data_IF_573359261052
#
_entry.id   IF_573359261052
#
_cell.length_a   1.000
_cell.length_b   1.000
_cell.length_c   1.000
_cell.angle_alpha   90.00
_cell.angle_beta   90.00
_cell.angle_gamma   90.00
#
_symmetry.space_group_name_H-M   'P 1'
#
loop_
_entity.id
_entity.type
_entity.pdbx_description
1 polymer ?
#
# COMPACT_ATOMS: atom_id res chain seq x y z
N UNK A 1 -54.22 -46.50 65.30
CA UNK A 1 -54.34 -48.09 66.54
C UNK A 1 -54.07 -49.07 65.13
N UNK A 2 -52.68 -50.34 65.51
CA UNK A 2 -52.42 -50.87 65.44
C UNK A 2 -52.45 -51.62 63.99
N UNK A 3 -51.60 -51.97 63.65
CA UNK A 3 -50.84 -53.24 63.00
C UNK A 3 -51.82 -54.69 61.98
N UNK A 4 -50.83 -54.76 61.16
CA UNK A 4 -50.16 -55.79 60.69
C UNK A 4 -51.29 -57.35 60.52
N UNK A 5 -51.66 -57.89 59.53
CA UNK A 5 -51.26 -59.75 59.27
C UNK A 5 -51.75 -60.14 58.51
N UNK A 6 -51.51 -61.03 56.89
CA UNK A 6 -50.63 -62.06 56.69
C UNK A 6 -50.70 -62.84 55.56
N UNK A 7 -50.42 -63.07 54.35
CA UNK A 7 -49.86 -63.86 53.86
C UNK A 7 -51.23 -65.28 53.69
N UNK A 8 -51.37 -65.88 52.56
CA UNK A 8 -51.07 -67.37 52.17
C UNK A 8 -51.04 -67.24 50.28
N UNK A 9 -50.29 -67.92 49.59
CA UNK A 9 -49.58 -68.64 49.16
C UNK A 9 -49.95 -69.82 47.89
N UNK A 10 -49.00 -69.80 47.04
CA UNK A 10 -49.40 -70.55 46.13
C UNK A 10 -49.08 -70.36 44.60
N UNK A 11 -48.63 -70.25 43.63
CA UNK A 11 -47.94 -71.84 43.46
C UNK A 11 -46.78 -71.36 42.39
N UNK A 12 -45.20 -72.22 42.90
CA UNK A 12 -44.47 -72.18 41.82
C UNK A 12 -44.41 -73.06 40.22
N UNK A 13 -44.17 -72.04 39.59
CA UNK A 13 -43.43 -73.06 38.40
C UNK A 13 -42.49 -72.12 37.06
N UNK A 14 -41.27 -72.42 37.14
CA UNK A 14 -40.11 -71.79 36.78
C UNK A 14 -39.93 -72.62 34.89
N UNK A 15 -39.64 -71.70 34.07
CA UNK A 15 -39.23 -71.58 33.06
C UNK A 15 -38.32 -70.48 32.44
N UNK A 16 -37.26 -71.17 32.74
CA UNK A 16 -35.70 -70.03 32.29
C UNK A 16 -36.16 -70.26 30.59
N UNK A 17 -35.87 -69.37 30.04
CA UNK A 17 -35.43 -69.33 28.50
C UNK A 17 -34.48 -68.17 28.49
N UNK A 18 -33.18 -68.02 28.23
CA UNK A 18 -32.25 -67.70 28.13
C UNK A 18 -32.07 -66.88 26.62
N UNK A 19 -32.55 -65.62 26.69
CA UNK A 19 -32.19 -64.92 25.29
C UNK A 19 -31.02 -63.88 25.31
N UNK A 20 -30.40 -63.41 24.62
CA UNK A 20 -29.41 -63.06 24.11
C UNK A 20 -29.68 -61.65 24.02
N UNK A 21 -29.49 -60.49 24.54
CA UNK A 21 -29.85 -59.28 24.02
C UNK A 21 -29.25 -59.05 22.57
N UNK A 22 -30.38 -58.78 21.43
CA UNK A 22 -29.91 -58.36 20.08
C UNK A 22 -29.65 -56.56 20.75
N UNK A 23 -27.73 -56.83 20.08
CA UNK A 23 -27.41 -55.76 19.41
C UNK A 23 -28.01 -54.94 18.34
N UNK A 24 -29.26 -54.09 18.66
CA UNK A 24 -29.36 -53.60 17.65
C UNK A 24 -28.44 -52.94 17.22
N UNK A 25 -27.51 -53.28 15.72
CA UNK A 25 -26.50 -52.45 14.99
C UNK A 25 -27.69 -50.94 14.23
N UNK A 26 -27.52 -49.75 15.10
CA UNK A 26 -28.28 -48.88 14.41
C UNK A 26 -27.56 -48.08 13.40
N UNK A 27 -27.42 -48.70 12.32
CA UNK A 27 -26.92 -47.69 11.48
C UNK A 27 -27.42 -46.82 11.39
N UNK A 28 -27.10 -45.43 12.14
CA UNK A 28 -26.62 -43.72 11.80
C UNK A 28 -26.17 -43.74 10.12
N UNK A 29 -27.27 -44.03 9.05
CA UNK A 29 -27.32 -43.51 7.70
C UNK A 29 -27.79 -42.02 8.09
N UNK A 30 -27.18 -41.25 8.96
CA UNK A 30 -27.36 -39.88 8.70
C UNK A 30 -27.44 -39.42 7.16
N UNK A 31 -28.84 -39.89 6.60
CA UNK A 31 -29.18 -38.79 5.37
C UNK A 31 -28.91 -37.54 5.08
N UNK A 32 -27.46 -37.35 4.34
CA UNK A 32 -26.86 -36.22 4.16
C UNK A 32 -28.19 -35.53 3.54
N UNK A 33 -28.46 -34.43 4.01
CA UNK A 33 -29.64 -33.13 3.32
C UNK A 33 -28.41 -32.44 2.72
N UNK A 34 -29.08 -32.43 1.37
CA UNK A 34 -28.38 -32.32 -0.10
C UNK A 34 -28.56 -30.60 0.22
N UNK A 35 -27.35 -30.28 0.57
CA UNK A 35 -26.89 -28.63 1.32
C UNK A 35 -27.46 -27.73 0.01
N UNK A 36 -28.45 -26.94 0.20
CA UNK A 36 -29.22 -25.77 -1.12
C UNK A 36 -27.93 -25.13 -1.12
N UNK A 37 -27.00 -24.94 -2.07
CA UNK A 37 -26.50 -23.27 -2.21
C UNK A 37 -27.14 -22.37 -2.39
N UNK A 38 -26.91 -21.40 -1.24
CA UNK A 38 -27.67 -19.93 -1.21
C UNK A 38 -26.57 -18.97 -1.92
N UNK A 39 -27.12 -18.66 -3.42
CA UNK A 39 -26.42 -17.97 -4.44
C UNK A 39 -26.35 -16.71 -3.56
N UNK A 40 -27.38 -16.15 -2.61
CA UNK A 40 -27.56 -14.72 -2.20
C UNK A 40 -25.75 -14.85 -0.83
N UNK A 41 -25.72 -16.12 -0.58
CA UNK A 41 -24.47 -16.08 0.52
C UNK A 41 -23.19 -15.81 -0.75
N UNK A 42 -23.30 -16.30 -1.62
CA UNK A 42 -21.89 -16.58 -2.54
C UNK A 42 -21.70 -15.08 -2.48
N UNK A 43 -22.87 -14.28 -3.09
CA UNK A 43 -22.70 -13.15 -3.98
C UNK A 43 -22.29 -11.86 -2.43
N UNK A 44 -22.88 -12.19 -1.32
CA UNK A 44 -22.30 -11.22 -0.45
C UNK A 44 -20.97 -11.86 0.03
N UNK A 45 -20.34 -13.17 -0.07
CA UNK A 45 -18.72 -13.21 0.33
C UNK A 45 -18.11 -13.12 -1.06
N UNK A 46 -18.56 -12.81 -2.17
CA UNK A 46 -17.80 -11.72 -2.99
C UNK A 46 -17.29 -10.41 -2.84
N UNK A 47 -18.63 -9.88 -2.28
CA UNK A 47 -18.86 -8.41 -2.79
C UNK A 47 -18.31 -7.62 -1.24
N UNK A 48 -18.36 -8.61 0.00
CA UNK A 48 -17.95 -7.93 0.84
C UNK A 48 -17.17 -7.09 1.32
N UNK A 49 -16.07 -8.74 1.04
CA UNK A 49 -14.67 -8.68 1.12
C UNK A 49 -14.30 -7.90 -0.03
N UNK A 50 -14.65 -7.55 -0.88
CA UNK A 50 -14.30 -6.76 -1.83
C UNK A 50 -14.79 -4.99 -1.57
N UNK A 51 -15.86 -4.92 -1.03
CA UNK A 51 -15.62 -3.51 0.08
C UNK A 51 -14.95 -3.26 0.70
N UNK A 52 -14.79 -4.01 1.73
CA UNK A 52 -14.07 -3.59 2.80
C UNK A 52 -12.52 -3.91 1.94
N UNK A 53 -11.81 -4.40 1.08
CA UNK A 53 -10.78 -4.40 0.62
C UNK A 53 -10.77 -2.68 0.09
N UNK A 54 -11.64 -2.46 -0.61
CA UNK A 54 -11.85 -1.05 -1.38
C UNK A 54 -11.69 0.16 -0.52
N UNK A 55 -12.21 0.03 0.54
CA UNK A 55 -12.51 1.38 1.89
C UNK A 55 -11.09 1.25 2.15
N UNK A 56 -10.33 0.11 2.49
CA UNK A 56 -9.42 0.21 3.31
C UNK A 56 -8.45 0.53 2.51
N UNK A 57 -8.08 -0.36 1.32
CA UNK A 57 -7.00 0.30 0.37
C UNK A 57 -7.24 1.74 0.03
N UNK A 58 -8.11 2.59 -0.34
CA UNK A 58 -8.33 3.49 -0.74
C UNK A 58 -7.92 4.64 0.82
N UNK A 59 -8.47 3.87 1.94
CA UNK A 59 -8.21 5.32 3.12
C UNK A 59 -6.96 5.01 3.58
N UNK A 60 -6.06 4.17 3.12
CA UNK A 60 -4.55 4.16 3.31
C UNK A 60 -3.64 4.05 2.14
N UNK A 61 -4.29 4.33 1.22
CA UNK A 61 -3.45 4.71 -0.20
C UNK A 61 -3.61 6.01 -0.64
N UNK A 62 -4.52 6.53 -0.17
CA UNK A 62 -5.06 8.15 -1.11
C UNK A 62 -4.81 9.48 -0.11
N UNK A 63 -5.11 10.44 0.00
CA UNK A 63 -5.38 11.67 0.38
C UNK A 63 -6.04 11.63 2.35
N UNK A 64 -6.48 10.44 2.53
CA UNK A 64 -7.07 10.41 3.94
C UNK A 64 -5.72 9.92 4.99
N UNK A 65 -4.85 9.75 4.20
CA UNK A 65 -4.12 8.94 5.04
C UNK A 65 -2.29 10.26 5.10
N UNK A 66 -2.58 10.54 3.69
CA UNK A 66 -2.12 12.13 4.30
C UNK A 66 -2.45 13.16 5.33
N UNK A 67 -3.83 13.30 5.13
CA UNK A 67 -3.83 14.50 6.11
C UNK A 67 -4.47 14.11 7.58
N UNK A 68 -4.80 13.07 7.86
CA UNK A 68 -5.32 12.28 9.41
C UNK A 68 -4.93 11.06 8.84
N UNK A 69 -3.60 10.72 9.33
CA UNK A 69 -3.17 9.08 9.46
C UNK A 69 -4.64 8.34 10.64
N UNK A 70 -4.57 9.08 11.55
CA UNK A 70 -6.14 8.98 12.48
C UNK A 70 -7.10 8.00 11.83
N UNK A 71 -7.60 8.37 10.55
CA UNK A 71 -8.64 8.60 10.20
C UNK A 71 -8.36 7.37 9.13
N UNK A 72 -6.86 7.38 8.65
CA UNK A 72 -7.13 6.42 7.92
C UNK A 72 -7.03 4.81 8.65
N UNK A 73 -5.96 4.40 10.09
CA UNK A 73 -5.90 3.74 10.81
C UNK A 73 -7.57 2.90 11.34
N UNK A 74 -8.58 4.20 11.95
CA UNK A 74 -9.84 4.20 11.80
C UNK A 74 -10.27 3.39 10.98
N UNK A 75 -10.38 3.45 9.87
CA UNK A 75 -10.53 3.03 8.78
C UNK A 75 -10.42 1.43 9.09
N UNK A 76 -8.97 1.23 8.67
CA UNK A 76 -8.59 -0.48 9.19
C UNK A 76 -9.55 -1.23 10.13
N UNK A 77 -9.16 -0.02 11.77
CA UNK A 77 -9.57 -0.75 12.50
C UNK A 77 -11.28 -1.37 12.46
N UNK A 78 -12.50 -0.36 11.51
CA UNK A 78 -13.22 -1.10 11.35
C UNK A 78 -13.61 -2.09 10.29
N UNK A 79 -12.56 -2.19 9.41
CA UNK A 79 -12.05 -3.78 8.68
C UNK A 79 -12.18 -4.46 9.57
N UNK A 80 -11.39 -4.92 10.51
CA UNK A 80 -11.01 -5.09 11.41
C UNK A 80 -12.37 -5.77 12.22
N UNK A 81 -13.11 -4.96 12.91
CA UNK A 81 -14.37 -5.15 13.45
C UNK A 81 -15.42 -6.06 12.79
N UNK A 82 -15.54 -5.59 11.32
CA UNK A 82 -16.34 -6.32 10.27
C UNK A 82 -16.16 -7.78 10.04
N UNK A 83 -14.63 -8.22 9.94
CA UNK A 83 -13.76 -9.19 10.12
C UNK A 83 -14.51 -9.93 11.21
N UNK A 84 -14.17 -9.49 12.71
CA UNK A 84 -14.32 -10.04 13.59
C UNK A 84 -15.72 -10.33 13.96
N UNK A 85 -16.95 -9.64 13.48
CA UNK A 85 -18.08 -9.39 13.56
C UNK A 85 -18.74 -10.71 12.82
N UNK A 86 -17.83 -11.30 11.54
CA UNK A 86 -18.23 -12.27 10.83
C UNK A 86 -17.81 -13.76 11.42
N UNK A 87 -16.25 -13.62 12.15
CA UNK A 87 -16.18 -14.89 13.50
C UNK A 87 -17.09 -14.87 14.29
N UNK A 88 -17.30 -14.46 15.12
CA UNK A 88 -18.23 -14.08 15.92
C UNK A 88 -19.55 -14.64 15.68
N UNK A 89 -20.00 -14.60 14.60
CA UNK A 89 -21.34 -15.08 14.03
C UNK A 89 -21.04 -16.17 13.73
N UNK A 90 -20.26 -16.51 13.18
CA UNK A 90 -19.74 -18.03 12.52
C UNK A 90 -19.42 -18.94 13.70
N UNK A 91 -18.50 -18.46 15.21
CA UNK A 91 -18.91 -19.44 16.14
C UNK A 91 -20.09 -19.23 17.30
N UNK A 92 -20.68 -18.43 17.14
CA UNK A 92 -22.13 -18.50 17.58
C UNK A 92 -23.27 -19.33 16.58
N UNK A 93 -23.25 -19.86 14.91
CA UNK A 93 -23.60 -20.56 14.60
C UNK A 93 -22.99 -21.78 14.70
N UNK A 94 -21.79 -21.75 15.04
CA UNK A 94 -21.28 -23.28 14.84
C UNK A 94 -21.61 -23.63 16.50
N UNK A 95 -21.48 -23.27 17.59
CA UNK A 95 -22.51 -23.22 18.62
C UNK A 95 -23.83 -23.67 18.59
N UNK A 96 -24.47 -23.51 17.87
CA UNK A 96 -26.13 -24.00 17.59
C UNK A 96 -26.31 -24.87 16.53
N UNK A 97 -26.01 -24.16 15.46
CA UNK A 97 -25.73 -25.34 14.17
C UNK A 97 -24.54 -25.88 13.65
N UNK A 98 -24.76 -27.57 13.32
CA UNK A 98 -22.70 -28.14 12.71
C UNK A 98 -22.69 -27.35 11.85
N UNK A 99 -23.29 -26.42 10.79
CA UNK A 99 -22.61 -26.15 9.49
C UNK A 99 -22.54 -24.80 9.36
N UNK A 100 -21.39 -23.93 9.85
CA UNK A 100 -20.97 -22.87 9.89
C UNK A 100 -20.01 -22.32 8.22
N UNK A 101 -20.38 -23.07 7.67
CA UNK A 101 -19.00 -22.54 6.68
C UNK A 101 -18.88 -21.52 5.71
N UNK A 102 -19.92 -21.06 5.46
CA UNK A 102 -20.04 -19.89 4.68
C UNK A 102 -19.28 -18.63 5.28
N UNK A 103 -19.94 -18.75 6.77
CA UNK A 103 -19.58 -17.65 8.12
C UNK A 103 -18.30 -17.74 8.32
N UNK A 104 -17.22 -18.79 8.74
CA UNK A 104 -15.97 -19.01 8.37
C UNK A 104 -14.94 -18.92 7.53
N UNK A 105 -16.09 -18.85 6.04
CA UNK A 105 -15.56 -18.43 4.85
C UNK A 105 -15.21 -16.65 5.00
N UNK A 106 -16.55 -16.26 4.93
CA UNK A 106 -16.39 -14.52 5.44
C UNK A 106 -15.39 -13.96 6.21
N UNK A 107 -14.95 -14.58 7.32
CA UNK A 107 -14.24 -14.10 8.54
C UNK A 107 -13.22 -14.49 7.57
N UNK A 108 -13.00 -15.26 7.06
CA UNK A 108 -10.84 -15.52 6.63
C UNK A 108 -11.25 -14.86 5.32
N UNK A 109 -12.16 -14.56 4.59
CA UNK A 109 -11.90 -13.46 3.33
C UNK A 109 -12.10 -12.03 3.63
N UNK A 110 -12.46 -11.86 4.92
CA UNK A 110 -12.68 -10.26 5.42
C UNK A 110 -11.29 -10.01 6.33
N UNK A 111 -10.75 -10.99 6.73
CA UNK A 111 -10.00 -10.50 7.60
C UNK A 111 -8.27 -10.65 6.89
N UNK A 112 -8.04 -11.64 5.29
CA UNK A 112 -7.13 -11.22 4.45
C UNK A 112 -7.35 -10.00 3.18
N UNK A 113 -8.46 -9.75 3.35
CA UNK A 113 -8.42 -8.57 2.60
C UNK A 113 -8.36 -7.11 3.37
N UNK A 114 -8.99 -7.49 4.63
CA UNK A 114 -7.81 -6.16 5.69
C UNK A 114 -6.58 -6.23 5.51
N UNK A 115 -5.47 -7.33 5.85
CA UNK A 115 -4.34 -7.48 5.74
C UNK A 115 -4.08 -6.80 4.24
N UNK A 116 -4.46 -7.82 3.49
CA UNK A 116 -4.14 -7.10 2.20
C UNK A 116 -4.00 -5.66 2.09
N UNK A 117 -5.03 -5.20 2.24
CA UNK A 117 -5.30 -4.08 1.99
C UNK A 117 -4.73 -2.94 2.28
N UNK A 118 -4.39 -3.35 4.25
CA UNK A 118 -3.34 -2.61 4.75
C UNK A 118 -1.93 -2.58 4.45
N UNK A 119 -1.56 -3.89 3.63
CA UNK A 119 0.13 -3.76 3.24
C UNK A 119 0.21 -3.37 1.73
N UNK A 120 -0.54 -2.94 0.86
CA UNK A 120 -0.68 -2.98 -0.29
C UNK A 120 -0.81 -1.38 -0.36
N UNK A 121 -2.14 -0.86 0.18
CA UNK A 121 -2.63 0.59 0.23
C UNK A 121 -1.20 1.51 1.06
N UNK A 122 -0.84 0.65 2.11
CA UNK A 122 0.78 1.34 2.68
C UNK A 122 1.70 1.44 1.88
N UNK A 123 2.38 0.54 1.02
CA UNK A 123 3.30 0.48 -0.03
C UNK A 123 2.75 1.39 -1.01
N UNK A 124 1.51 1.65 -1.37
CA UNK A 124 1.37 2.21 -2.53
C UNK A 124 1.19 3.88 -2.22
N UNK A 125 0.92 4.21 -0.65
CA UNK A 125 1.07 5.26 -0.35
C UNK A 125 2.95 6.19 -0.11
N UNK A 126 3.34 5.08 0.08
CA UNK A 126 4.48 5.94 0.46
C UNK A 126 5.75 5.48 -0.81
N UNK A 127 5.78 4.79 -1.55
CA UNK A 127 6.34 4.93 -2.96
C UNK A 127 5.12 5.54 -4.42
N UNK A 128 4.27 6.10 -4.52
CA UNK A 128 3.68 6.92 -5.48
C UNK A 128 2.92 7.76 -4.22
N UNK A 129 2.11 7.32 -3.44
CA UNK A 129 1.22 8.77 -3.61
C UNK A 129 1.74 10.29 -2.35
N UNK A 130 2.68 9.50 -1.51
CA UNK A 130 3.15 10.55 -1.00
C UNK A 130 4.11 11.06 -1.20
N UNK A 131 5.22 10.91 -2.60
CA UNK A 131 5.75 12.07 -3.02
C UNK A 131 5.26 13.00 -4.23
N UNK A 132 3.66 12.31 -4.17
CA UNK A 132 2.86 13.23 -5.06
C UNK A 132 2.40 14.23 -4.16
N UNK A 133 1.70 13.99 -2.82
CA UNK A 133 1.09 14.98 -2.15
C UNK A 133 2.39 15.94 -1.69
N UNK A 134 3.58 15.71 -1.18
CA UNK A 134 4.85 16.46 -0.59
C UNK A 134 4.98 17.55 -1.68
N UNK A 135 5.14 16.79 -3.14
CA UNK A 135 5.47 17.89 -4.40
C UNK A 135 3.71 18.75 -4.04
N UNK A 136 2.64 18.43 -4.34
CA UNK A 136 1.52 19.20 -4.93
C UNK A 136 1.59 20.75 -3.57
N UNK A 137 1.69 20.15 -2.82
CA UNK A 137 1.79 21.18 -1.34
C UNK A 137 2.88 22.45 -1.29
N UNK A 138 3.74 22.64 -2.33
CA UNK A 138 5.08 23.44 -2.25
C UNK A 138 4.60 24.36 -3.29
N UNK A 139 5.27 25.16 -2.80
CA UNK A 139 5.22 26.42 -4.26
C UNK A 139 5.91 26.69 -5.29
N UNK A 140 5.47 26.76 -6.56
CA UNK A 140 5.78 26.69 -7.96
C UNK A 140 6.23 28.41 -7.80
N UNK A 141 7.48 28.44 -8.49
CA UNK A 141 8.33 30.08 -8.67
C UNK A 141 8.26 29.94 -10.17
N UNK A 142 7.43 30.60 -11.26
CA UNK A 142 8.14 31.08 -12.20
C UNK A 142 9.17 32.27 -12.50
N UNK A 143 9.55 32.24 -13.82
CA UNK A 143 10.18 32.84 -13.96
C UNK A 143 11.81 33.36 -13.03
N UNK A 144 12.33 32.64 -12.73
CA UNK A 144 13.44 32.50 -11.73
C UNK A 144 14.88 33.02 -12.39
N UNK A 145 15.35 33.94 -12.37
CA UNK A 145 17.11 34.37 -12.17
C UNK A 145 17.81 33.98 -11.22
N UNK A 146 18.71 33.02 -11.50
CA UNK A 146 19.73 32.49 -10.81
C UNK A 146 20.73 33.86 -10.76
N UNK A 147 21.06 34.88 -11.49
CA UNK A 147 21.45 35.64 -11.00
C UNK A 147 21.09 37.07 -9.65
N UNK A 148 19.77 36.69 -10.21
CA UNK A 148 19.29 37.74 -8.95
C UNK A 148 18.44 37.41 -7.80
N UNK A 149 17.71 36.35 -7.62
CA UNK A 149 17.45 35.45 -6.67
C UNK A 149 18.21 34.95 -6.24
N UNK A 150 18.23 34.47 -4.67
CA UNK A 150 18.85 33.65 -3.42
C UNK A 150 18.25 32.56 -2.83
N UNK A 151 19.17 31.58 -3.02
CA UNK A 151 18.49 30.10 -2.57
C UNK A 151 17.75 30.73 -1.69
N UNK A 152 18.06 31.62 -0.17
CA UNK A 152 17.25 31.52 0.73
C UNK A 152 15.93 32.49 1.18
N UNK A 153 15.52 32.99 -0.62
CA UNK A 153 14.28 33.27 -0.58
C UNK A 153 13.17 32.41 -1.46
N UNK A 154 13.74 31.31 -1.61
CA UNK A 154 13.28 30.21 -2.20
C UNK A 154 13.43 28.91 -1.53
N UNK A 155 13.31 28.98 -0.50
CA UNK A 155 13.49 28.04 0.27
C UNK A 155 12.25 27.02 0.18
N UNK A 156 11.11 27.43 -0.11
CA UNK A 156 9.93 26.68 -0.05
C UNK A 156 9.22 26.60 -1.82
N UNK A 157 10.71 26.58 -2.59
CA UNK A 157 9.89 26.86 -4.33
C UNK A 157 10.61 24.90 -4.50
N UNK A 158 9.17 24.24 -4.68
CA UNK A 158 9.47 22.76 -5.47
C UNK A 158 9.65 22.86 -6.86
N UNK A 159 8.58 23.49 -7.67
CA UNK A 159 8.90 23.85 -8.68
C UNK A 159 9.19 25.14 -9.47
N UNK A 160 10.44 25.12 -9.91
CA UNK A 160 11.29 26.43 -10.25
C UNK A 160 11.30 26.45 -11.64
N UNK A 161 10.56 27.90 -12.76
CA UNK A 161 10.71 27.68 -13.94
C UNK A 161 11.61 28.75 -14.03
N UNK A 162 12.99 28.50 -14.73
CA UNK A 162 14.07 29.09 -14.87
C UNK A 162 13.76 30.24 -16.13
N UNK A 163 14.37 31.57 -15.93
CA UNK A 163 14.20 32.46 -17.42
C UNK A 163 14.71 31.98 -18.51
N UNK A 164 14.68 32.93 -19.67
CA UNK A 164 15.08 32.48 -20.55
C UNK A 164 16.50 32.90 -20.67
N UNK A 165 17.38 32.23 -21.55
CA UNK A 165 19.20 32.79 -20.76
C UNK A 165 19.18 31.87 -19.66
N UNK A 166 18.72 30.91 -18.96
CA UNK A 166 19.73 30.08 -17.93
C UNK A 166 19.71 28.89 -18.40
N UNK A 167 20.99 28.13 -17.85
CA UNK A 167 21.44 26.46 -18.06
C UNK A 167 22.38 26.43 -17.25
N UNK A 168 22.96 25.07 -17.60
CA UNK A 168 24.01 24.66 -16.83
C UNK A 168 25.28 24.67 -16.84
N UNK A 169 26.07 25.38 -16.15
CA UNK A 169 27.55 25.48 -16.51
C UNK A 169 28.23 24.32 -16.20
N UNK A 170 28.80 23.20 -16.86
CA UNK A 170 29.17 21.57 -17.28
C UNK A 170 30.47 21.97 -16.67
N UNK A 171 31.25 23.14 -16.97
CA UNK A 171 32.66 23.55 -16.38
C UNK A 171 33.16 23.48 -14.96
N UNK A 172 31.92 23.98 -14.24
CA UNK A 172 31.80 23.77 -12.74
C UNK A 172 31.14 22.71 -12.01
N UNK A 173 31.19 21.49 -12.38
CA UNK A 173 30.31 20.30 -12.07
C UNK A 173 31.45 20.15 -11.54
N UNK A 174 30.70 19.12 -10.43
CA UNK A 174 31.41 18.21 -9.46
C UNK A 174 30.91 17.21 -8.91
N UNK A 175 31.45 16.29 -8.07
CA UNK A 175 30.62 14.55 -8.09
C UNK A 175 31.94 14.35 -6.42
N UNK A 176 30.67 14.23 -6.00
CA UNK A 176 30.87 13.10 -4.29
C UNK A 176 30.56 11.60 -4.92
N UNK A 177 32.02 11.15 -4.24
CA UNK A 177 31.34 9.47 -4.64
C UNK A 177 31.12 8.81 -2.80
N UNK A 178 29.89 8.62 -2.33
CA UNK A 178 29.63 7.60 -1.28
C UNK A 178 28.70 6.17 -1.78
N UNK A 179 29.15 5.17 -1.98
CA UNK A 179 27.88 4.17 -2.84
C UNK A 179 28.06 4.26 -4.22
N UNK A 180 27.13 5.67 -4.27
CA UNK A 180 26.89 5.87 -5.53
C UNK A 180 27.50 7.37 -5.75
N UNK A 181 27.39 8.00 -6.89
CA UNK A 181 28.40 8.80 -6.93
C UNK A 181 27.32 10.13 -7.21
N UNK A 182 27.22 10.83 -6.24
CA UNK A 182 26.26 12.29 -6.29
C UNK A 182 26.95 13.39 -7.32
N UNK A 183 26.38 13.46 -8.23
CA UNK A 183 26.58 14.52 -9.54
C UNK A 183 26.22 16.03 -9.42
N UNK A 184 26.71 16.68 -9.29
CA UNK A 184 25.98 18.79 -9.23
C UNK A 184 26.84 19.10 -10.00
N UNK A 185 25.90 20.38 -10.32
CA UNK A 185 26.34 21.33 -11.69
C UNK A 185 25.38 22.76 -11.38
N UNK A 186 26.39 23.53 -11.24
CA UNK A 186 25.69 25.18 -10.85
C UNK A 186 24.66 25.82 -12.38
N UNK A 187 23.35 25.92 -11.70
CA UNK A 187 22.64 26.59 -12.57
C UNK A 187 22.92 27.93 -12.67
N UNK A 188 23.22 28.38 -13.96
CA UNK A 188 23.33 29.83 -14.04
C UNK A 188 23.01 30.57 -15.00
N UNK A 189 22.65 32.33 -15.01
CA UNK A 189 22.16 32.88 -15.97
C UNK A 189 22.89 33.29 -16.92
N UNK A 190 23.34 33.23 -18.32
CA UNK A 190 24.21 33.37 -19.22
C UNK A 190 25.84 32.81 -18.58
N UNK A 191 27.32 33.80 -18.99
CA UNK A 191 28.20 33.20 -18.42
C UNK A 191 28.78 34.14 -17.37
N UNK A 192 28.18 35.15 -16.87
CA UNK A 192 28.91 35.99 -15.76
C UNK A 192 29.03 35.14 -14.36
N UNK A 193 30.11 35.33 -13.53
CA UNK A 193 30.51 34.80 -12.57
C UNK A 193 29.29 35.80 -11.46
N UNK A 194 28.29 34.78 -11.00
CA UNK A 194 27.49 34.89 -9.94
C UNK A 194 28.46 35.04 -8.54
N UNK A 195 26.90 36.04 -7.25
CA UNK A 195 27.67 36.47 -6.27
C UNK A 195 27.94 35.13 -5.51
N UNK A 196 26.76 34.42 -5.87
CA UNK A 196 25.94 33.64 -4.97
C UNK A 196 25.90 32.43 -5.87
N UNK A 197 26.28 30.96 -5.91
CA UNK A 197 25.77 29.96 -6.73
C UNK A 197 24.95 28.55 -5.51
N UNK A 198 23.49 29.74 -5.55
CA UNK A 198 22.08 28.84 -4.97
C UNK A 198 21.51 27.77 -5.41
N UNK A 199 21.75 28.15 -6.63
CA UNK A 199 20.97 26.66 -7.65
C UNK A 199 21.82 26.09 -8.30
N UNK A 200 21.18 24.58 -7.88
CA UNK A 200 22.18 23.07 -8.15
C UNK A 200 21.36 22.76 -9.43
N UNK A 201 21.71 22.02 -10.50
CA UNK A 201 20.96 20.51 -11.07
C UNK A 201 21.81 19.34 -10.49
N UNK A 202 21.10 18.75 -9.94
CA UNK A 202 21.51 17.20 -9.17
C UNK A 202 21.00 15.83 -10.09
N UNK A 203 22.11 15.01 -9.58
CA UNK A 203 22.03 13.34 -9.54
C UNK A 203 22.44 12.41 -9.39
N UNK A 204 22.46 11.24 -9.79
CA UNK A 204 22.91 10.03 -9.34
C UNK A 204 23.47 9.02 -10.43
N UNK A 205 25.39 9.08 -10.19
CA UNK A 205 25.37 7.88 -11.28
C UNK A 205 25.71 8.31 -12.37
N UNK A 206 25.58 10.04 -12.87
CA UNK A 206 25.35 10.46 -14.37
C UNK A 206 26.65 11.31 -15.07
N UNK A 207 28.01 11.66 -14.46
CA UNK A 207 29.26 12.26 -14.24
C UNK A 207 30.38 11.05 -14.75
N UNK A 208 31.30 11.69 -14.63
CA UNK A 208 32.52 10.72 -14.82
C UNK A 208 33.26 11.18 -13.04
N UNK A 209 32.81 12.01 -12.64
CA UNK A 209 33.43 12.37 -11.37
C UNK A 209 35.08 12.61 -11.34
N UNK A 210 35.97 12.42 -12.50
CA UNK A 210 37.48 13.00 -12.28
C UNK A 210 37.38 13.98 -13.54
N UNK A 211 36.26 14.66 -14.68
CA UNK A 211 36.12 15.82 -15.37
C UNK A 211 35.02 16.35 -14.97
N UNK A 212 35.14 17.53 -15.50
CA UNK A 212 33.52 18.85 -15.42
C UNK A 212 32.51 18.26 -15.83
N UNK A 213 31.92 16.46 -16.23
CA UNK A 213 31.18 16.33 -17.25
C UNK A 213 29.73 15.65 -16.56
N UNK A 214 28.93 16.82 -16.16
CA UNK A 214 27.25 16.16 -16.14
C UNK A 214 26.86 16.45 -17.60
N UNK A 215 26.10 15.09 -16.94
CA UNK A 215 25.02 14.29 -17.92
C UNK A 215 23.42 14.00 -17.29
N UNK A 216 23.14 14.52 -16.17
CA UNK A 216 22.01 14.27 -15.38
C UNK A 216 20.76 14.89 -16.00
N UNK A 217 19.61 14.31 -16.17
CA UNK A 217 18.37 15.15 -16.44
C UNK A 217 18.41 15.22 -18.17
N UNK A 218 17.88 16.32 -18.49
CA UNK A 218 17.48 17.01 -19.58
C UNK A 218 18.93 17.81 -20.05
N UNK A 219 20.20 17.31 -19.83
CA UNK A 219 20.80 18.26 -20.08
C UNK A 219 21.45 19.11 -21.22
N UNK A 220 21.46 17.86 -21.99
CA UNK A 220 21.10 18.45 -23.95
C UNK A 220 19.92 18.93 -25.10
N UNK A 221 19.06 18.87 -23.76
CA UNK A 221 17.86 19.64 -24.52
C UNK A 221 17.92 21.16 -24.01
N UNK A 222 17.54 21.99 -25.08
CA UNK A 222 17.99 23.38 -25.25
C UNK A 222 16.53 23.81 -23.80
N UNK A 223 15.72 23.11 -24.38
CA UNK A 223 14.12 23.41 -23.81
C UNK A 223 13.64 23.18 -22.57
N UNK A 224 14.95 22.60 -22.01
CA UNK A 224 14.89 22.12 -20.55
C UNK A 224 15.19 23.68 -20.06
N UNK A 225 14.51 23.93 -18.77
CA UNK A 225 14.66 25.51 -18.24
C UNK A 225 13.65 25.40 -17.14
N UNK A 226 13.70 24.08 -16.44
CA UNK A 226 12.69 23.75 -15.38
C UNK A 226 13.55 22.78 -14.46
N UNK A 227 13.58 22.78 -13.25
CA UNK A 227 13.50 22.48 -12.13
C UNK A 227 12.72 21.98 -11.70
N UNK A 228 12.88 20.60 -10.64
CA UNK A 228 12.41 19.55 -10.04
C UNK A 228 12.72 19.53 -8.51
N UNK A 229 12.17 20.00 -7.63
CA UNK A 229 13.45 20.05 -6.32
C UNK A 229 13.39 18.45 -5.44
N UNK A 230 14.57 18.09 -5.32
CA UNK A 230 14.95 16.73 -4.23
C UNK A 230 14.19 17.06 -3.10
N UNK A 231 13.23 15.99 -2.79
CA UNK A 231 12.51 16.12 -1.98
C UNK A 231 13.17 14.90 -1.00
N UNK A 232 13.93 13.80 -1.34
CA UNK A 232 14.22 12.87 -0.87
C UNK A 232 15.50 13.75 0.30
N UNK A 233 15.30 13.40 1.59
CA UNK A 233 16.08 14.16 2.57
C UNK A 233 17.64 13.09 2.93
N UNK A 234 17.43 11.70 2.42
CA UNK A 234 18.79 10.69 2.93
C UNK A 234 19.51 11.12 1.65
N UNK A 235 19.33 12.12 0.43
CA UNK A 235 20.26 12.01 -0.22
C UNK A 235 21.29 13.51 -0.51
N UNK A 236 20.44 14.34 0.22
CA UNK A 236 20.69 15.66 0.56
C UNK A 236 21.99 16.34 1.28
N UNK A 237 22.02 15.61 2.36
CA UNK A 237 23.75 16.02 2.85
C UNK A 237 24.64 15.47 1.72
N UNK A 238 24.63 14.67 0.73
CA UNK A 238 25.81 14.25 -0.37
C UNK A 238 25.79 14.89 -1.14
N UNK A 239 25.00 15.42 -1.85
CA UNK A 239 24.64 16.74 -2.48
C UNK A 239 25.60 17.88 -2.18
N UNK A 240 25.16 18.02 -0.67
CA UNK A 240 25.70 19.37 -0.18
C UNK A 240 27.11 18.94 0.03
N UNK A 241 27.84 17.68 0.14
CA UNK A 241 28.88 17.70 0.23
C UNK A 241 30.16 17.86 -0.82
N UNK A 242 29.44 17.50 -2.07
CA UNK A 242 29.61 17.49 -3.12
C UNK A 242 29.27 19.35 -3.92
N UNK A 243 28.56 19.57 -3.42
CA UNK A 243 28.61 21.32 -3.79
C UNK A 243 29.48 22.12 -2.70
N UNK A 244 30.32 21.87 -1.41
CA UNK A 244 31.34 21.98 -1.06
C UNK A 244 32.33 22.11 -1.12
N UNK A 245 32.92 20.52 -2.14
CA UNK A 245 33.81 20.19 -2.49
C UNK A 245 34.16 21.49 -4.46
N UNK A 246 32.96 21.61 -4.81
CA UNK A 246 32.70 22.53 -5.97
C UNK A 246 33.17 23.70 -5.50
N UNK A 247 32.96 24.29 -4.25
CA UNK A 247 33.17 25.71 -3.50
C UNK A 247 34.55 25.77 -3.17
N UNK A 248 35.47 24.79 -3.01
CA UNK A 248 37.19 24.93 -2.78
C UNK A 248 37.42 24.36 -4.20
N UNK A 249 37.08 24.06 -5.30
CA UNK A 249 37.98 23.54 -6.31
C UNK A 249 37.96 24.64 -7.24
N UNK A 250 36.64 25.09 -7.32
CA UNK A 250 36.19 26.41 -8.37
C UNK A 250 36.67 28.02 -7.74
N UNK A 251 36.90 28.29 -6.59
CA UNK A 251 36.47 29.26 -5.79
C UNK A 251 35.49 30.20 -5.67
N UNK A 252 34.41 29.46 -5.96
CA UNK A 252 32.49 29.87 -5.56
C UNK A 252 32.45 29.81 -4.01
N UNK A 253 31.25 30.57 -3.92
CA UNK A 253 30.14 30.15 -2.98
C UNK A 253 29.13 29.98 -3.00
N UNK A 254 28.40 29.27 -2.29
CA UNK A 254 26.82 28.79 -2.44
C UNK A 254 26.12 29.14 -0.75
N UNK A 255 25.61 30.10 -0.61
CA UNK A 255 25.34 30.68 0.96
C UNK A 255 24.11 29.54 1.60
N UNK A 256 23.26 29.06 0.54
CA UNK A 256 22.41 28.49 0.49
C UNK A 256 21.76 27.41 -0.40
N UNK A 257 22.46 26.78 -0.88
CA UNK A 257 22.22 25.39 -1.66
C UNK A 257 21.02 25.15 -2.33
N UNK A 258 20.26 25.01 -2.97
CA UNK A 258 18.97 24.69 -3.17
C UNK A 258 19.35 23.10 -4.59
N UNK A 259 18.62 22.37 -4.60
CA UNK A 259 19.31 20.91 -5.56
C UNK A 259 17.68 20.89 -5.77
N UNK A 260 18.15 20.32 -7.53
CA UNK A 260 16.99 20.27 -8.27
C UNK A 260 17.30 19.28 -9.66
N UNK A 261 16.56 18.59 -9.99
CA UNK A 261 16.70 17.50 -10.92
C UNK A 261 16.01 18.42 -12.42
N UNK A 262 17.05 18.12 -13.58
CA UNK A 262 16.98 19.44 -14.39
C UNK A 262 16.37 18.78 -15.71
N UNK A 263 15.19 19.37 -16.05
CA UNK A 263 14.14 18.77 -16.75
C UNK A 263 13.29 19.97 -17.76
N UNK A 264 12.63 19.85 -18.70
CA UNK A 264 11.63 20.53 -19.72
C UNK A 264 10.15 20.56 -19.08
N UNK A 265 9.65 19.56 -18.07
CA UNK A 265 8.52 19.58 -18.12
C UNK A 265 8.68 19.13 -16.72
N UNK A 266 8.17 20.06 -15.60
CA UNK A 266 8.78 19.01 -14.28
C UNK A 266 6.63 18.44 -13.85
N UNK A 267 6.42 18.95 -14.18
CA UNK A 267 4.39 18.83 -14.06
C UNK A 267 3.91 17.04 -14.11
N UNK A 268 4.62 17.02 -15.52
CA UNK A 268 4.58 15.42 -16.06
C UNK A 268 5.24 14.84 -15.52
N UNK A 269 6.39 14.31 -14.92
CA UNK A 269 6.81 13.77 -13.76
C UNK A 269 6.18 13.83 -12.69
N UNK A 270 5.87 14.86 -12.08
CA UNK A 270 4.85 14.60 -10.68
C UNK A 270 3.38 14.08 -11.14
N UNK A 271 2.63 14.43 -12.31
CA UNK A 271 2.10 13.51 -13.01
C UNK A 271 1.52 12.15 -12.91
N UNK A 272 2.90 11.89 -13.45
CA UNK A 272 3.38 10.27 -13.57
C UNK A 272 3.17 9.36 -12.24
N UNK A 273 3.56 10.39 -10.89
CA UNK A 273 3.50 9.27 -9.49
C UNK A 273 2.01 9.47 -9.50
N UNK A 274 1.52 10.26 -9.77
CA UNK A 274 -0.28 10.09 -9.61
C UNK A 274 -1.05 8.64 -10.32
N UNK A 275 -0.45 8.69 -11.70
CA UNK A 275 -0.80 8.09 -12.43
C UNK A 275 -0.38 6.62 -12.06
N UNK A 276 1.06 6.50 -11.75
CA UNK A 276 1.28 5.09 -10.97
C UNK A 276 0.45 4.79 -10.04
N UNK A 277 0.22 5.18 -9.15
CA UNK A 277 -0.35 5.21 -8.10
C UNK A 277 -1.73 4.56 -8.19
N UNK A 278 -2.86 5.18 -9.05
CA UNK A 278 -3.94 4.93 -9.44
C UNK A 278 -3.92 3.71 -10.60
N UNK A 279 -3.01 3.47 -11.36
CA UNK A 279 -2.85 1.97 -11.88
C UNK A 279 -2.63 1.31 -10.90
N UNK A 280 -1.61 1.02 -9.72
CA UNK A 280 -1.31 0.11 -9.29
C UNK A 280 -2.52 -0.22 -7.83
N UNK A 281 -3.38 0.69 -7.74
CA UNK A 281 -4.93 0.80 -7.50
C UNK A 281 -5.44 0.10 -7.88
N UNK A 282 -5.95 0.36 -8.99
CA UNK A 282 -6.52 -0.21 -10.32
C UNK A 282 -6.18 -2.12 -10.32
N UNK A 283 -4.99 -2.47 -10.17
CA UNK A 283 -4.50 -3.15 -10.86
C UNK A 283 -4.81 -4.33 -8.90
N UNK A 284 -4.60 -3.61 -8.18
CA UNK A 284 -4.88 -4.72 -6.53
C UNK A 284 -6.31 -4.90 -6.70
N UNK A 285 -7.06 -3.54 -6.77
CA UNK A 285 -8.15 -4.06 -6.80
C UNK A 285 -9.21 -4.91 -7.72
N UNK A 286 -9.18 -4.85 -8.76
CA UNK A 286 -8.80 -5.70 -9.70
C UNK A 286 -8.75 -7.40 -9.08
N UNK A 287 -7.36 -7.88 -8.79
CA UNK A 287 -6.59 -8.56 -8.68
C UNK A 287 -7.39 -9.47 -7.32
N UNK A 288 -7.70 -8.81 -6.29
CA UNK A 288 -7.99 -9.12 -5.32
C UNK A 288 -9.72 -9.43 -5.45
N UNK A 289 -10.45 -8.55 -6.26
CA UNK A 289 -11.59 -9.64 -7.07
C UNK A 289 -11.72 -10.85 -7.53
N UNK A 290 -10.61 -11.04 -8.34
CA UNK A 290 -10.54 -12.07 -9.38
C UNK A 290 -10.43 -13.12 -8.34
N UNK A 291 -9.27 -13.14 -7.59
CA UNK A 291 -8.74 -14.38 -6.00
C UNK A 291 -10.31 -14.14 -5.11
N UNK A 292 -10.89 -13.41 -4.87
CA UNK A 292 -11.75 -13.54 -4.21
C UNK A 292 -12.68 -14.21 -4.92
N UNK A 293 -13.15 -14.19 -5.82
CA UNK A 293 -14.24 -14.37 -7.28
C UNK A 293 -14.03 -16.17 -6.98
N UNK A 294 -12.13 -16.59 -7.53
CA UNK A 294 -11.64 -17.84 -7.72
C UNK A 294 -12.07 -18.44 -6.33
N UNK A 295 -11.82 -18.08 -5.24
CA UNK A 295 -11.96 -18.74 -3.36
C UNK A 295 -13.70 -19.17 -3.62
N UNK A 296 -14.03 -17.79 -4.27
CA UNK A 296 -16.00 -18.09 -3.52
C UNK A 296 -16.03 -19.65 -4.55
N UNK A 297 -15.81 -19.08 -5.84
CA UNK A 297 -16.07 -20.62 -6.58
C UNK A 297 -15.55 -21.87 -6.46
N UNK A 298 -14.01 -22.44 -5.54
CA UNK A 298 -13.19 -22.98 -5.10
C UNK A 298 -14.36 -23.69 -3.94
N UNK A 299 -14.59 -22.84 -3.13
CA UNK A 299 -15.56 -23.17 -2.09
C UNK A 299 -16.81 -24.01 -2.67
N UNK A 300 -17.30 -23.29 -3.64
CA UNK A 300 -18.88 -23.33 -4.21
C UNK A 300 -18.62 -24.74 -4.43
N UNK A 301 -17.82 -25.30 -5.28
CA UNK A 301 -17.35 -26.26 -5.78
C UNK A 301 -17.12 -27.44 -5.19
N UNK A 302 -16.11 -27.29 -4.33
CA UNK A 302 -15.90 -28.32 -3.27
C UNK A 302 -17.00 -28.48 -2.65
N UNK A 303 -17.71 -27.45 -1.81
CA UNK A 303 -19.29 -28.47 -1.28
C UNK A 303 -20.15 -29.12 -2.40
N UNK A 304 -20.52 -28.89 -3.75
CA UNK A 304 -21.42 -29.21 -4.56
C UNK A 304 -20.88 -30.53 -4.57
N UNK A 305 -19.09 -31.32 -4.84
CA UNK A 305 -19.02 -32.10 -4.88
C UNK A 305 -19.01 -33.14 -3.54
N UNK A 306 -18.73 -32.65 -2.41
CA UNK A 306 -19.21 -33.20 -1.06
C UNK A 306 -20.56 -33.86 -1.27
N UNK A 307 -21.31 -32.80 -1.76
CA UNK A 307 -23.13 -32.97 -1.47
C UNK A 307 -23.56 -34.45 -2.52
N UNK A 308 -22.41 -34.70 -3.50
CA UNK A 308 -22.90 -35.39 -4.60
C UNK A 308 -22.33 -36.96 -3.85
N UNK A 309 -21.40 -37.02 -3.18
CA UNK A 309 -20.26 -38.26 -2.21
C UNK A 309 -21.41 -38.92 -1.54
N UNK A 310 -22.35 -38.21 -1.09
CA UNK A 310 -23.67 -38.75 0.30
C UNK A 310 -24.93 -38.85 -0.19
#
# INVERSE_FOLDING_TARGET
MSKAFGTFSGAYSRHQNSGMPHMDHDSSFSHGKRKRLNVVSMLINVLAPWLVFCGVFGAMSFYTHYTSPLLAWLVVLAGVAISALAGVLAYRTKMRDRDPTWYTFAFLAASLATIFATVFGDMNYWYNMQPYYDIENINTYPSVNPGREKGQQLMDAERVYFEDGTGLNTSKSMAFRNLDRYCVAPIVFGQEPLASYDFWAVGVNCCSGTTADFRCGEYDNPKARSGLRLMREDQRPFFRLAVQQAEAAYNIKANHPLFFYWMQDPVAEVMKYRSDGFKYAFIAIATHFAFNLLCVAGAAFAFSKISHEF
#
